data_IF_520597184737
#
_entry.id   IF_520597184737
#
_cell.length_a   1.000
_cell.length_b   1.000
_cell.length_c   1.000
_cell.angle_alpha   90.00
_cell.angle_beta   90.00
_cell.angle_gamma   90.00
#
_symmetry.space_group_name_H-M   'P 1'
#
loop_
_entity.id
_entity.type
_entity.pdbx_description
1 polymer ?
#
# COMPACT_ATOMS: atom_id res chain seq x y z
N UNK A 1 -21.21 -2.58 -2.81
CA UNK A 1 -19.92 -2.24 -1.89
C UNK A 1 -18.84 -2.50 -2.13
N UNK A 2 -17.46 -1.47 -2.32
CA UNK A 2 -16.19 -2.20 -2.49
C UNK A 2 -15.52 -2.86 -1.51
N UNK A 3 -15.17 -4.03 -1.72
CA UNK A 3 -13.93 -4.66 -0.99
C UNK A 3 -12.82 -4.79 -1.76
N UNK A 4 -11.77 -4.13 -0.99
CA UNK A 4 -10.43 -3.68 -1.04
C UNK A 4 -9.46 -5.25 -0.22
N UNK A 5 -9.48 -6.65 -0.84
CA UNK A 5 -8.03 -7.40 -0.18
C UNK A 5 -7.00 -6.86 -0.29
N UNK A 6 -6.86 -6.50 0.84
CA UNK A 6 -5.31 -5.96 0.72
C UNK A 6 -3.90 -6.86 0.58
N UNK A 7 -3.59 -6.59 -0.51
CA UNK A 7 -2.00 -6.84 -1.19
C UNK A 7 -1.70 -6.90 -0.30
N UNK A 8 -0.22 -7.65 -0.54
CA UNK A 8 0.67 -8.24 0.32
C UNK A 8 1.25 -7.01 0.04
N UNK A 9 1.24 -6.31 1.36
CA UNK A 9 2.12 -4.57 2.11
C UNK A 9 3.55 -5.34 2.09
N UNK A 10 3.89 -6.35 2.19
CA UNK A 10 5.50 -6.59 1.94
C UNK A 10 5.95 -5.88 1.35
N UNK A 11 5.14 -5.92 -0.12
CA UNK A 11 6.33 -4.79 -1.50
C UNK A 11 6.08 -3.55 -1.15
N UNK A 12 5.34 -3.14 -0.28
CA UNK A 12 5.31 -1.09 -0.35
C UNK A 12 6.47 -0.56 -0.53
N UNK A 13 6.12 0.16 -1.38
CA UNK A 13 5.54 1.12 -2.01
C UNK A 13 5.01 0.27 -3.45
N UNK A 14 5.77 -0.37 -3.69
CA UNK A 14 5.37 -1.46 -5.07
C UNK A 14 4.21 -2.70 -4.97
N UNK A 15 3.75 -2.01 -3.87
CA UNK A 15 2.19 -2.61 -3.77
C UNK A 15 0.89 -3.28 -4.53
N UNK A 16 0.70 -3.98 -4.50
CA UNK A 16 -0.93 -4.07 -5.79
C UNK A 16 -2.08 -4.73 -5.03
N UNK A 17 -3.42 -4.02 -5.35
CA UNK A 17 -4.12 -4.16 -4.49
C UNK A 17 -5.18 -4.40 -5.76
N UNK A 18 -6.08 -5.88 -5.35
CA UNK A 18 -7.53 -5.95 -5.82
C UNK A 18 -8.36 -5.42 -4.94
N UNK A 19 -9.29 -4.74 -6.12
CA UNK A 19 -10.56 -4.10 -5.03
C UNK A 19 -11.70 -5.14 -6.08
N UNK A 20 -12.05 -5.46 -5.05
CA UNK A 20 -13.38 -6.02 -5.60
C UNK A 20 -15.48 -5.15 -5.22
N UNK A 21 -16.11 -5.44 -6.26
CA UNK A 21 -16.82 -4.46 -6.54
C UNK A 21 -18.01 -5.75 -6.74
N UNK A 22 -19.33 -6.19 -5.54
CA UNK A 22 -20.11 -6.33 -5.67
C UNK A 22 -21.65 -5.59 -6.19
N UNK A 23 -22.01 -6.21 -7.25
CA UNK A 23 -23.57 -5.84 -7.52
C UNK A 23 -24.01 -6.76 -7.31
N UNK A 24 -25.10 -6.91 -6.83
CA UNK A 24 -26.71 -7.76 -6.61
C UNK A 24 -27.95 -7.30 -6.28
N UNK A 25 -29.31 -8.02 -6.88
CA UNK A 25 -30.36 -7.62 -5.98
C UNK A 25 -30.41 -8.28 -4.49
N UNK A 26 -31.19 -7.52 -4.01
CA UNK A 26 -31.22 -8.31 -2.44
C UNK A 26 -32.27 -8.94 -2.01
N UNK A 27 -33.48 -8.46 -2.59
CA UNK A 27 -35.04 -8.66 -2.93
C UNK A 27 -35.66 -10.06 -4.00
N UNK A 28 -34.48 -9.12 -5.36
CA UNK A 28 -35.19 -9.86 -6.45
C UNK A 28 -34.10 -11.45 -6.96
N UNK A 29 -34.65 -12.08 -7.27
CA UNK A 29 -34.01 -13.69 -7.87
C UNK A 29 -33.82 -13.32 -9.71
N UNK A 30 -32.93 -13.83 -10.24
CA UNK A 30 -32.67 -14.17 -11.59
C UNK A 30 -34.02 -14.00 -12.39
N UNK A 31 -34.99 -14.84 -11.85
CA UNK A 31 -36.27 -14.83 -12.63
C UNK A 31 -37.04 -13.85 -12.60
N UNK A 32 -36.93 -12.70 -11.79
CA UNK A 32 -37.68 -11.19 -11.64
C UNK A 32 -36.71 -10.39 -12.26
N UNK A 33 -35.07 -10.66 -12.06
CA UNK A 33 -34.06 -9.22 -12.56
C UNK A 33 -32.75 -10.32 -13.08
N UNK A 34 -32.37 -10.13 -14.26
CA UNK A 34 -31.13 -10.53 -14.54
C UNK A 34 -30.14 -9.51 -14.99
N UNK A 35 -29.20 -9.63 -14.37
CA UNK A 35 -27.68 -8.23 -14.87
C UNK A 35 -27.30 -8.80 -15.79
N UNK A 36 -27.06 -8.16 -16.82
CA UNK A 36 -25.83 -8.25 -17.89
C UNK A 36 -24.94 -6.96 -18.47
N UNK A 37 -23.95 -7.63 -18.07
CA UNK A 37 -22.39 -6.62 -17.92
C UNK A 37 -21.65 -6.80 -18.92
N UNK A 38 -20.96 -5.95 -19.94
CA UNK A 38 -19.81 -6.32 -20.94
C UNK A 38 -18.87 -6.63 -19.98
N UNK A 39 -18.03 -7.39 -20.39
CA UNK A 39 -16.66 -7.65 -19.61
C UNK A 39 -15.45 -7.35 -19.63
N UNK A 40 -15.85 -6.04 -21.08
CA UNK A 40 -14.69 -4.89 -20.87
C UNK A 40 -15.33 -3.58 -20.39
N UNK A 41 -14.51 -2.57 -19.92
CA UNK A 41 -14.77 -1.78 -19.13
C UNK A 41 -14.23 -0.59 -19.90
N UNK A 42 -15.05 0.21 -20.70
CA UNK A 42 -14.57 1.37 -20.89
C UNK A 42 -14.22 2.21 -20.21
N UNK A 43 -12.75 2.67 -20.38
CA UNK A 43 -11.61 3.30 -19.28
C UNK A 43 -11.31 4.42 -20.72
N UNK A 44 -12.53 4.93 -21.45
CA UNK A 44 -11.99 6.16 -22.16
C UNK A 44 -12.12 7.63 -21.56
N UNK A 45 -13.28 7.66 -20.95
CA UNK A 45 -13.26 8.56 -19.76
C UNK A 45 -13.10 8.24 -18.14
N UNK A 46 -11.89 7.69 -18.35
CA UNK A 46 -11.25 7.87 -16.72
C UNK A 46 -10.75 8.84 -16.47
N UNK A 47 -10.40 9.39 -15.85
CA UNK A 47 -9.43 10.37 -14.99
C UNK A 47 -8.81 9.53 -13.99
N UNK A 48 -7.04 10.33 -14.49
CA UNK A 48 -6.14 9.52 -13.77
C UNK A 48 -5.61 9.43 -12.72
N UNK A 49 -5.43 9.26 -11.88
CA UNK A 49 -5.14 9.08 -10.01
C UNK A 49 -3.43 9.43 -10.32
N UNK A 50 -3.50 10.27 -9.27
CA UNK A 50 -1.74 10.55 -9.25
C UNK A 50 -0.90 9.35 -8.57
N UNK A 51 -1.46 9.39 -7.20
CA UNK A 51 -1.37 7.74 -6.57
C UNK A 51 -1.66 6.47 -6.85
N UNK A 52 -2.76 6.13 -7.79
CA UNK A 52 -2.40 4.73 -8.24
C UNK A 52 -2.84 4.60 -9.82
N UNK A 53 -1.70 3.70 -10.19
CA UNK A 53 -2.15 3.46 -11.38
C UNK A 53 -3.28 2.11 -11.76
N UNK A 54 -3.97 2.12 -12.50
CA UNK A 54 -4.99 0.87 -12.68
C UNK A 54 -4.38 0.06 -13.89
N UNK A 55 -4.22 -1.10 -13.15
CA UNK A 55 -3.54 -2.23 -13.66
C UNK A 55 -4.53 -3.21 -15.31
N UNK A 56 -5.58 -3.45 -14.49
CA UNK A 56 -6.52 -3.96 -14.85
C UNK A 56 -8.13 -3.52 -14.16
N UNK A 57 -8.87 -3.69 -14.84
CA UNK A 57 -10.40 -3.33 -14.80
C UNK A 57 -11.45 -4.90 -15.39
N UNK A 58 -12.05 -5.72 -14.97
CA UNK A 58 -13.17 -6.52 -15.79
C UNK A 58 -14.33 -6.91 -14.61
N UNK A 59 -14.89 -7.39 -15.77
CA UNK A 59 -16.69 -7.69 -15.10
C UNK A 59 -17.14 -9.04 -14.97
N UNK A 60 -17.16 -9.95 -13.82
CA UNK A 60 -17.41 -11.17 -14.12
C UNK A 60 -18.96 -11.24 -13.77
N UNK A 61 -19.44 -12.33 -14.29
CA UNK A 61 -21.24 -12.30 -13.93
C UNK A 61 -20.74 -14.03 -13.09
N UNK A 62 -21.29 -14.12 -11.66
CA UNK A 62 -21.90 -15.14 -11.20
C UNK A 62 -23.13 -15.49 -11.15
N UNK A 63 -23.71 -16.61 -11.27
CA UNK A 63 -25.36 -17.23 -11.08
C UNK A 63 -24.85 -18.49 -9.52
N UNK A 64 -25.31 -17.07 -8.33
CA UNK A 64 -25.41 -18.27 -7.23
C UNK A 64 -26.73 -18.67 -6.59
N UNK A 65 -26.72 -19.93 -6.46
CA UNK A 65 -27.73 -20.48 -5.91
C UNK A 65 -27.38 -20.57 -4.16
N UNK A 66 -28.38 -19.94 -3.39
CA UNK A 66 -28.43 -19.62 -1.51
C UNK A 66 -29.03 -20.72 -1.50
N UNK A 67 -29.11 -21.74 -0.37
CA UNK A 67 -29.41 -22.22 0.18
C UNK A 67 -31.40 -22.04 0.91
N UNK A 68 -31.31 -20.99 0.96
CA UNK A 68 -32.44 -20.76 1.76
C UNK A 68 -33.54 -20.72 0.52
N UNK A 69 -33.51 -20.65 -0.50
CA UNK A 69 -34.04 -20.53 -2.03
C UNK A 69 -33.68 -21.63 -3.11
N UNK A 70 -34.86 -21.54 -3.87
CA UNK A 70 -35.00 -22.66 -5.16
C UNK A 70 -34.32 -21.98 -6.34
N UNK A 71 -34.21 -20.92 -6.20
CA UNK A 71 -33.54 -20.22 -7.50
C UNK A 71 -32.43 -19.20 -7.48
N UNK A 72 -31.86 -18.58 -8.86
CA UNK A 72 -30.69 -18.61 -8.44
C UNK A 72 -30.76 -16.92 -8.24
N UNK A 73 -29.60 -16.29 -8.01
CA UNK A 73 -29.37 -15.19 -8.01
C UNK A 73 -27.96 -14.49 -8.86
N UNK A 74 -28.43 -13.35 -9.48
CA UNK A 74 -27.35 -13.31 -10.20
C UNK A 74 -26.30 -11.99 -9.75
N UNK A 75 -25.57 -12.11 -9.96
CA UNK A 75 -24.27 -11.32 -9.18
C UNK A 75 -23.59 -10.95 -9.96
N UNK A 76 -22.76 -9.59 -10.13
CA UNK A 76 -22.03 -8.92 -10.87
C UNK A 76 -20.62 -8.78 -9.83
N UNK A 77 -19.25 -9.30 -10.24
CA UNK A 77 -18.36 -8.94 -9.78
C UNK A 77 -17.68 -8.12 -10.29
N UNK A 78 -17.27 -6.75 -10.07
CA UNK A 78 -16.01 -6.03 -10.94
C UNK A 78 -14.95 -6.07 -10.26
N UNK A 79 -13.73 -6.59 -10.90
CA UNK A 79 -12.15 -6.78 -10.33
C UNK A 79 -11.29 -5.55 -10.53
N UNK A 80 -11.15 -4.52 -9.87
CA UNK A 80 -10.19 -3.52 -10.17
C UNK A 80 -8.89 -3.72 -9.76
N UNK A 81 -7.93 -4.33 -10.12
CA UNK A 81 -6.46 -4.77 -9.72
C UNK A 81 -5.64 -2.54 -9.84
N UNK A 82 -5.22 -2.21 -8.80
CA UNK A 82 -4.39 -0.59 -8.75
C UNK A 82 -3.28 -1.35 -8.43
N UNK A 83 -2.19 -0.41 -8.94
CA UNK A 83 -0.76 -0.60 -8.22
C UNK A 83 -0.91 0.73 -8.03
N UNK A 84 0.24 1.22 -6.72
CA UNK A 84 1.11 2.32 -6.47
C UNK A 84 1.39 3.04 -7.08
N UNK A 85 2.03 4.32 -7.27
CA UNK A 85 3.18 5.21 -7.92
C UNK A 85 4.40 5.11 -6.75
N UNK A 86 5.72 4.43 -6.60
CA UNK A 86 6.10 4.45 -6.11
C UNK A 86 7.44 5.56 -5.82
N UNK A 87 7.19 6.52 -6.72
CA UNK A 87 8.45 7.60 -6.79
C UNK A 87 8.40 8.89 -5.52
N UNK A 88 7.28 9.35 -5.45
CA UNK A 88 7.48 10.22 -4.39
C UNK A 88 7.39 9.15 -2.37
N UNK A 89 7.08 8.12 -2.51
CA UNK A 89 7.98 7.81 -1.61
C UNK A 89 9.28 7.41 -1.47
N UNK A 90 10.08 6.75 -2.94
CA UNK A 90 11.60 6.75 -3.20
C UNK A 90 12.53 7.60 -2.73
N UNK A 91 11.55 8.96 -3.33
CA UNK A 91 12.59 10.01 -3.37
C UNK A 91 12.47 10.75 -1.74
N UNK A 92 11.08 10.97 -0.95
CA UNK A 92 10.98 11.29 -0.30
C UNK A 92 11.37 10.84 1.53
N UNK A 93 11.17 9.50 1.37
CA UNK A 93 11.68 8.53 2.33
C UNK A 93 13.09 8.11 2.13
N UNK A 94 13.11 6.71 1.59
CA UNK A 94 14.75 6.05 1.13
C UNK A 94 15.21 7.40 0.60
N UNK A 95 15.69 8.43 -0.61
CA UNK A 95 17.10 9.25 -0.26
C UNK A 95 17.31 10.32 1.05
N UNK A 96 16.25 10.05 1.81
CA UNK A 96 16.82 11.69 2.96
C UNK A 96 17.41 10.15 4.10
N UNK A 97 16.82 9.55 4.41
CA UNK A 97 17.17 8.42 5.44
C UNK A 97 18.78 7.41 5.01
N UNK A 98 18.75 7.32 3.35
CA UNK A 98 20.20 6.79 3.16
C UNK A 98 20.95 7.98 3.60
N UNK A 99 20.87 9.60 3.23
CA UNK A 99 21.72 10.22 3.83
C UNK A 99 22.18 10.53 5.06
N UNK A 100 21.37 10.53 5.86
CA UNK A 100 21.30 10.36 6.96
C UNK A 100 22.61 9.32 7.74
N UNK A 101 21.96 8.35 7.07
CA UNK A 101 23.01 7.05 7.74
C UNK A 101 24.66 7.11 6.89
N UNK A 102 24.46 7.42 5.82
CA UNK A 102 25.56 8.12 5.23
C UNK A 102 26.44 8.86 6.15
N UNK A 103 25.48 9.98 6.87
CA UNK A 103 26.64 11.11 7.69
C UNK A 103 26.49 10.30 9.09
N UNK A 104 25.69 9.75 9.48
CA UNK A 104 26.19 9.29 11.07
C UNK A 104 27.32 7.97 10.71
N UNK A 105 27.44 7.35 9.87
CA UNK A 105 28.77 6.35 9.38
C UNK A 105 29.93 7.10 9.70
N UNK A 106 29.79 7.88 8.42
CA UNK A 106 31.05 9.09 8.19
C UNK A 106 31.93 9.69 9.51
N UNK A 107 30.39 10.78 10.26
CA UNK A 107 30.55 11.15 11.36
C UNK A 107 31.21 10.37 12.42
N UNK A 108 31.10 8.97 12.76
CA UNK A 108 31.90 7.65 13.29
C UNK A 108 32.99 8.00 13.21
N UNK A 109 33.35 7.60 11.98
CA UNK A 109 34.96 7.15 11.46
C UNK A 109 35.68 8.34 10.88
N UNK A 110 35.32 9.58 11.40
CA UNK A 110 36.67 10.96 11.46
C UNK A 110 37.09 10.67 12.81
N UNK A 111 38.15 11.33 12.82
CA UNK A 111 38.97 10.99 13.97
C UNK A 111 39.02 12.54 15.04
N UNK A 112 38.63 11.93 16.28
CA UNK A 112 37.58 13.00 17.08
C UNK A 112 39.40 13.80 17.50
N UNK A 113 39.98 15.05 17.02
CA UNK A 113 40.76 15.81 17.71
C UNK A 113 40.70 16.19 19.04
N UNK A 114 39.15 16.60 19.38
CA UNK A 114 38.78 17.10 21.07
C UNK A 114 38.18 16.70 21.22
N UNK A 115 38.41 17.21 22.99
CA UNK A 115 37.23 16.64 24.00
C UNK A 115 35.86 17.10 23.48
N UNK A 116 35.78 18.32 22.57
CA UNK A 116 34.09 18.89 22.16
C UNK A 116 33.15 17.65 21.27
N UNK A 117 34.46 17.25 20.30
CA UNK A 117 34.07 16.25 18.96
C UNK A 117 33.53 15.10 19.83
N UNK A 118 33.53 14.62 21.02
CA UNK A 118 32.86 13.12 21.45
C UNK A 118 31.60 13.77 21.62
N UNK A 119 30.81 14.87 22.20
CA UNK A 119 29.60 15.29 22.49
C UNK A 119 29.24 15.36 21.43
N UNK A 120 29.16 15.88 20.32
CA UNK A 120 28.80 16.13 19.16
C UNK A 120 28.58 14.54 18.19
N UNK A 121 29.86 13.99 18.57
CA UNK A 121 29.11 12.48 17.86
C UNK A 121 27.91 11.72 18.96
N UNK A 122 28.00 12.07 20.26
CA UNK A 122 26.87 11.71 21.08
C UNK A 122 25.80 12.15 20.16
N UNK A 123 25.38 13.78 20.07
CA UNK A 123 24.22 14.46 19.88
C UNK A 123 24.29 13.81 18.23
N UNK A 124 24.85 13.28 17.67
CA UNK A 124 24.42 12.92 15.87
C UNK A 124 23.82 12.12 16.33
N UNK A 125 24.39 10.75 17.12
CA UNK A 125 23.96 9.63 17.49
C UNK A 125 22.20 9.81 17.98
N UNK A 126 21.93 10.45 18.93
CA UNK A 126 20.90 10.71 19.21
C UNK A 126 19.79 11.20 18.49
N UNK A 127 19.99 12.30 17.31
CA UNK A 127 19.54 13.00 16.53
C UNK A 127 19.05 11.78 15.38
N UNK A 128 20.08 11.47 15.09
CA UNK A 128 19.55 10.18 13.44
C UNK A 128 18.42 8.98 14.47
N UNK A 129 18.87 8.82 15.54
CA UNK A 129 18.15 7.75 16.38
C UNK A 129 16.07 8.47 16.31
N UNK A 130 16.37 9.78 16.71
CA UNK A 130 14.63 10.79 17.01
C UNK A 130 14.54 10.57 15.40
N UNK A 131 15.29 11.26 14.45
CA UNK A 131 14.73 11.15 12.69
C UNK A 131 14.37 9.78 12.21
N UNK A 132 14.91 8.95 12.63
CA UNK A 132 14.50 7.49 12.06
C UNK A 132 12.87 6.86 12.67
N UNK A 133 13.29 7.32 14.30
CA UNK A 133 11.55 6.68 14.81
C UNK A 133 10.71 7.93 14.19
N UNK A 134 10.68 9.18 13.82
CA UNK A 134 9.67 10.08 13.18
C UNK A 134 8.87 9.29 11.90
N UNK A 135 10.53 9.32 10.97
CA UNK A 135 9.80 8.24 9.74
C UNK A 135 9.23 7.29 10.34
N UNK A 136 9.61 6.46 10.55
CA UNK A 136 9.04 4.93 11.06
C UNK A 136 7.48 5.44 11.56
N UNK A 137 7.16 6.50 12.28
CA UNK A 137 6.29 6.68 12.70
C UNK A 137 4.97 7.10 11.61
N UNK A 138 5.40 8.01 10.64
CA UNK A 138 4.97 8.49 9.48
C UNK A 138 4.43 7.40 8.87
N UNK A 139 5.32 6.24 8.38
CA UNK A 139 4.76 5.39 7.34
C UNK A 139 4.56 4.32 7.99
N UNK A 140 4.43 4.21 9.08
CA UNK A 140 3.36 3.38 11.10
C UNK A 140 1.84 4.02 10.23
N UNK A 141 1.60 5.32 10.20
CA UNK A 141 0.26 6.21 9.81
C UNK A 141 -0.28 6.07 8.37
N UNK A 142 0.61 6.07 7.82
CA UNK A 142 0.10 5.40 6.35
C UNK A 142 -0.41 3.93 6.07
N UNK A 143 -0.12 2.82 6.97
CA UNK A 143 -0.22 1.58 6.52
C UNK A 143 -0.48 1.32 7.62
N UNK A 144 -1.96 0.12 7.01
CA UNK A 144 -2.73 -0.67 8.25
C UNK A 144 -2.39 -0.80 8.70
N UNK A 145 -2.88 -1.16 10.29
CA UNK A 145 -2.01 -1.83 11.52
C UNK A 145 -2.36 -3.16 10.88
N UNK A 146 -1.78 -3.89 10.26
CA UNK A 146 -1.80 -5.44 9.94
C UNK A 146 -0.47 -6.13 10.86
N UNK A 147 -0.64 -6.97 11.77
CA UNK A 147 0.19 -7.98 12.42
C UNK A 147 1.05 -8.99 11.59
N UNK A 148 0.70 -9.31 10.31
CA UNK A 148 0.71 -10.47 9.11
C UNK A 148 2.10 -10.36 8.43
N UNK A 149 2.82 -8.81 8.57
CA UNK A 149 4.14 -8.92 7.98
C UNK A 149 4.52 -7.31 8.22
N UNK A 150 6.44 -7.07 8.24
CA UNK A 150 6.62 -6.39 8.45
C UNK A 150 6.90 -5.59 7.20
N UNK A 151 6.62 -4.48 6.63
CA UNK A 151 6.84 -3.56 5.43
C UNK A 151 8.20 -3.61 4.71
N UNK A 152 8.65 -3.78 3.70
CA UNK A 152 10.15 -3.98 2.80
C UNK A 152 11.08 -2.31 3.54
N UNK A 153 10.03 -1.32 3.55
CA UNK A 153 10.60 0.20 4.05
C UNK A 153 10.97 -0.36 5.68
N UNK A 154 10.06 -0.77 6.10
CA UNK A 154 10.49 -0.85 7.43
C UNK A 154 11.89 -1.71 8.19
N UNK A 155 11.57 -2.82 7.41
CA UNK A 155 13.13 -3.63 7.21
C UNK A 155 14.36 -3.09 6.75
N UNK A 156 14.13 -2.33 6.03
CA UNK A 156 15.34 -1.55 5.36
C UNK A 156 15.55 -0.50 6.44
N UNK A 157 14.74 0.22 6.86
CA UNK A 157 14.76 1.09 8.09
C UNK A 157 15.59 0.76 9.39
N UNK A 158 15.06 -1.01 9.86
CA UNK A 158 15.54 -1.27 10.84
C UNK A 158 16.88 -2.10 10.54
N UNK A 159 17.28 -2.20 9.24
CA UNK A 159 18.96 -2.49 9.04
C UNK A 159 19.89 -1.34 8.82
N UNK A 160 19.20 -0.20 8.92
CA UNK A 160 20.07 1.43 8.65
C UNK A 160 19.94 1.59 10.50
N UNK A 161 19.70 1.08 11.36
CA UNK A 161 19.43 1.50 12.86
C UNK A 161 20.60 0.73 13.48
#
# INVERSE_FOLDING_TARGET
NWRCYKGNFRFFPYDRQNCTLTISSWTNSKSALDYHADPEVNLASYISNEEWDVKSFKIFRHEYKYACCAEPWTILQASLVIQRKPLYYVVNLIIPTSIITLVSITGFFTPASSNDDRTEKINLGITTLLAMSILMLMVSDQMPTTSEFVPLIGRHLFYLL
#
